data_IF_309225143154
#
_entry.id   IF_309225143154
#
_cell.length_a   1.000
_cell.length_b   1.000
_cell.length_c   1.000
_cell.angle_alpha   90.00
_cell.angle_beta   90.00
_cell.angle_gamma   90.00
#
_symmetry.space_group_name_H-M   'P 1'
#
loop_
_entity.id
_entity.type
_entity.pdbx_description
1 polymer ?
#
# COMPACT_ATOMS: atom_id res chain seq x y z
N UNK A 1 -3.11 3.72 -21.37
CA UNK A 1 -2.93 4.88 -20.97
C UNK A 1 -2.02 5.31 -20.16
N UNK A 2 -1.32 4.86 -19.00
CA UNK A 2 -0.53 5.05 -18.55
C UNK A 2 0.54 4.98 -19.17
N UNK A 3 0.97 3.58 -20.13
CA UNK A 3 2.18 3.41 -20.74
C UNK A 3 2.39 4.35 -22.12
N UNK A 4 0.94 4.96 -22.84
CA UNK A 4 0.95 5.92 -23.91
C UNK A 4 1.59 7.32 -23.37
N UNK A 5 0.95 7.92 -21.96
CA UNK A 5 1.73 8.78 -21.38
C UNK A 5 3.14 8.68 -21.20
N UNK A 6 3.51 7.67 -20.75
CA UNK A 6 4.93 7.69 -20.41
C UNK A 6 6.16 7.90 -21.35
N UNK A 7 5.78 6.93 -23.15
CA UNK A 7 6.25 7.30 -24.04
C UNK A 7 5.81 8.35 -24.46
N UNK A 8 4.96 9.45 -24.61
CA UNK A 8 4.88 10.63 -24.62
C UNK A 8 5.89 11.71 -24.13
N UNK A 9 5.69 11.22 -22.63
CA UNK A 9 7.08 12.14 -21.85
C UNK A 9 8.09 11.93 -22.13
N UNK A 10 8.53 10.27 -22.79
CA UNK A 10 10.29 9.94 -23.22
C UNK A 10 10.32 10.68 -24.31
N UNK A 11 9.43 11.02 -24.96
CA UNK A 11 9.66 10.97 -26.55
C UNK A 11 9.87 12.74 -26.70
N UNK A 12 9.58 13.36 -25.64
CA UNK A 12 9.62 15.03 -25.71
C UNK A 12 10.49 15.26 -25.09
N UNK A 13 11.48 14.78 -24.11
CA UNK A 13 12.40 14.49 -23.05
C UNK A 13 13.45 14.39 -24.23
N UNK A 14 13.39 13.34 -25.35
CA UNK A 14 14.68 13.01 -25.98
C UNK A 14 14.82 13.78 -27.20
N UNK A 15 13.44 14.93 -27.49
CA UNK A 15 13.49 15.82 -28.43
C UNK A 15 13.94 16.98 -27.94
N UNK A 16 13.92 17.26 -26.71
CA UNK A 16 14.48 18.47 -26.09
C UNK A 16 16.15 18.21 -25.63
N UNK A 17 16.42 17.02 -25.12
CA UNK A 17 18.17 16.83 -25.11
C UNK A 17 18.63 16.31 -26.46
N UNK A 18 18.42 15.97 -27.76
CA UNK A 18 19.00 15.47 -28.42
C UNK A 18 19.16 17.22 -29.35
N UNK A 19 18.11 17.85 -29.39
CA UNK A 19 18.32 19.74 -29.93
C UNK A 19 19.11 20.32 -28.86
N UNK A 20 19.06 20.14 -27.60
CA UNK A 20 20.10 21.28 -26.53
C UNK A 20 21.42 20.34 -27.25
N UNK A 21 21.74 18.68 -26.81
CA UNK A 21 23.20 18.36 -27.13
C UNK A 21 23.41 18.78 -28.68
N UNK A 22 22.84 18.50 -29.85
CA UNK A 22 22.93 18.86 -30.86
C UNK A 22 23.85 20.84 -31.15
N UNK A 23 23.22 21.40 -30.01
CA UNK A 23 23.18 22.79 -30.16
C UNK A 23 24.52 23.37 -29.37
N UNK A 24 24.70 22.77 -28.39
CA UNK A 24 26.06 22.56 -27.88
C UNK A 24 27.20 21.74 -28.38
N UNK A 25 27.23 20.83 -28.74
CA UNK A 25 27.98 20.21 -29.68
C UNK A 25 28.53 21.27 -30.85
N UNK A 26 27.44 21.96 -31.60
CA UNK A 26 27.79 22.58 -32.47
C UNK A 26 28.78 24.13 -32.23
N UNK A 27 28.64 24.41 -31.06
CA UNK A 27 28.70 25.76 -30.14
C UNK A 27 30.15 25.15 -29.65
N UNK A 28 30.35 24.00 -29.39
CA UNK A 28 32.09 23.54 -28.69
C UNK A 28 32.54 23.18 -30.05
N UNK A 29 32.39 22.63 -30.84
CA UNK A 29 32.98 22.38 -32.07
C UNK A 29 33.23 24.34 -33.09
N UNK A 30 32.31 24.84 -32.94
CA UNK A 30 32.94 26.22 -33.13
C UNK A 30 34.13 27.00 -32.79
N UNK A 31 33.91 26.69 -31.42
CA UNK A 31 35.07 27.13 -30.68
C UNK A 31 36.38 26.91 -30.79
N UNK A 32 36.41 25.10 -31.37
CA UNK A 32 37.49 24.57 -31.31
C UNK A 32 37.79 24.97 -32.85
N UNK A 33 37.13 25.21 -33.75
CA UNK A 33 37.47 25.89 -34.65
C UNK A 33 38.16 27.22 -34.81
N UNK A 34 37.43 28.15 -34.10
CA UNK A 34 38.13 29.19 -33.84
C UNK A 34 39.09 29.45 -32.79
N UNK A 35 40.14 28.27 -32.33
CA UNK A 35 41.09 28.00 -31.34
C UNK A 35 41.08 28.39 -29.77
N UNK A 36 40.01 28.78 -29.69
CA UNK A 36 39.23 29.22 -27.95
C UNK A 36 38.75 28.21 -27.30
N UNK A 37 38.61 26.77 -27.80
CA UNK A 37 38.50 25.74 -26.83
C UNK A 37 39.48 24.26 -27.07
N UNK A 38 39.71 23.27 -26.19
CA UNK A 38 40.66 22.24 -26.82
C UNK A 38 39.42 21.11 -27.28
N UNK A 39 39.97 20.05 -28.05
CA UNK A 39 39.05 19.15 -28.38
C UNK A 39 39.02 18.37 -27.17
N UNK A 40 39.41 18.33 -26.11
CA UNK A 40 39.19 18.41 -24.52
C UNK A 40 38.23 18.61 -24.08
N UNK A 41 38.36 19.72 -24.50
CA UNK A 41 36.86 20.72 -23.63
C UNK A 41 35.63 19.97 -24.56
N UNK A 42 35.73 19.64 -25.73
CA UNK A 42 34.41 18.92 -26.74
C UNK A 42 34.08 17.62 -25.93
N UNK A 43 34.85 17.21 -26.08
CA UNK A 43 34.80 15.60 -24.90
C UNK A 43 34.09 15.59 -23.69
N UNK A 44 34.72 16.45 -22.85
CA UNK A 44 34.08 16.72 -21.68
C UNK A 44 32.65 17.73 -21.75
N UNK A 45 32.20 18.82 -22.48
CA UNK A 45 30.85 18.92 -22.41
C UNK A 45 30.23 17.56 -23.17
N UNK A 46 30.72 16.68 -23.98
CA UNK A 46 29.70 15.73 -23.94
C UNK A 46 29.49 14.65 -22.86
N UNK A 47 30.39 14.46 -22.08
CA UNK A 47 30.66 13.42 -20.94
C UNK A 47 29.45 14.28 -20.08
N UNK A 48 29.63 15.36 -19.58
CA UNK A 48 28.62 16.20 -18.97
C UNK A 48 27.45 16.14 -19.04
N UNK A 49 26.81 16.66 -20.49
CA UNK A 49 25.88 16.13 -20.78
C UNK A 49 25.31 15.35 -20.73
N UNK A 50 25.83 13.85 -20.93
CA UNK A 50 25.34 12.61 -20.30
C UNK A 50 25.46 12.37 -19.06
N UNK A 51 25.77 12.92 -18.10
CA UNK A 51 26.00 13.11 -16.82
C UNK A 51 24.50 13.61 -16.10
N UNK A 52 24.42 14.85 -17.10
CA UNK A 52 23.18 15.36 -16.77
C UNK A 52 21.50 14.99 -16.82
N UNK A 53 22.17 13.83 -17.90
CA UNK A 53 20.84 13.32 -18.91
C UNK A 53 20.14 12.14 -17.83
N UNK A 54 21.12 11.22 -17.17
CA UNK A 54 20.86 10.05 -16.64
C UNK A 54 19.63 10.64 -15.69
N UNK A 55 19.87 11.35 -14.93
CA UNK A 55 19.05 11.71 -13.72
C UNK A 55 17.78 12.51 -14.61
N UNK A 56 17.82 13.22 -15.28
CA UNK A 56 16.73 13.58 -16.06
C UNK A 56 15.56 12.50 -16.06
N UNK A 57 16.04 11.51 -17.15
CA UNK A 57 15.17 10.30 -17.46
C UNK A 57 14.29 9.37 -16.32
N UNK A 58 14.67 9.66 -15.37
CA UNK A 58 13.69 9.11 -14.09
C UNK A 58 13.36 9.86 -13.54
N UNK A 59 13.20 11.05 -13.67
CA UNK A 59 12.38 12.59 -12.70
C UNK A 59 10.95 12.75 -13.14
N UNK A 60 10.52 11.98 -14.35
CA UNK A 60 9.21 11.55 -14.47
C UNK A 60 8.18 10.41 -13.60
N UNK A 61 9.03 9.43 -13.53
CA UNK A 61 8.69 8.24 -12.95
C UNK A 61 9.10 8.48 -11.16
N UNK A 62 9.66 9.50 -11.19
CA UNK A 62 9.89 9.22 -9.69
C UNK A 62 8.73 10.67 -9.17
N UNK A 63 8.68 11.26 -9.58
CA UNK A 63 7.69 12.35 -9.53
C UNK A 63 6.30 11.51 -8.97
N UNK A 64 6.02 10.67 -10.01
CA UNK A 64 4.68 10.12 -9.86
C UNK A 64 4.94 8.67 -8.94
N UNK A 65 6.19 8.09 -8.93
CA UNK A 65 6.03 7.12 -8.13
C UNK A 65 6.04 7.83 -5.99
N UNK A 66 7.13 9.07 -5.78
CA UNK A 66 6.73 9.65 -4.99
C UNK A 66 5.16 9.87 -4.59
N UNK A 67 4.78 10.87 -5.58
CA UNK A 67 2.61 10.83 -5.39
C UNK A 67 1.86 9.42 -5.25
N UNK A 68 2.33 8.51 -5.57
CA UNK A 68 1.65 7.22 -5.14
C UNK A 68 1.68 6.85 -4.20
N UNK A 69 3.28 6.60 -3.81
CA UNK A 69 3.52 6.41 -2.07
C UNK A 69 3.18 7.10 -1.24
N UNK A 70 2.97 8.76 -1.48
CA UNK A 70 2.13 9.20 -0.37
C UNK A 70 0.20 8.86 -0.46
N UNK A 71 0.28 8.29 -1.57
CA UNK A 71 -1.65 7.81 -1.78
C UNK A 71 -1.49 6.63 -0.52
N UNK A 72 -0.60 6.02 -0.89
CA UNK A 72 -0.12 4.56 0.06
C UNK A 72 -0.39 4.67 1.38
N UNK A 73 0.68 5.49 1.96
CA UNK A 73 0.87 6.18 3.19
C UNK A 73 -0.36 6.55 3.75
N UNK A 74 -1.31 7.44 3.02
CA UNK A 74 -2.63 7.77 3.75
C UNK A 74 -3.34 6.20 4.06
N UNK A 75 -3.33 5.41 2.69
CA UNK A 75 -4.33 4.25 3.47
C UNK A 75 -3.16 3.32 4.11
N UNK A 76 -2.30 3.36 4.88
CA UNK A 76 -1.59 2.56 5.86
C UNK A 76 -2.11 3.31 7.23
N UNK A 77 -2.11 4.90 7.13
CA UNK A 77 -2.10 5.95 8.03
C UNK A 77 -3.68 5.48 8.71
N UNK A 78 -4.69 5.21 7.37
CA UNK A 78 -5.97 4.61 8.06
C UNK A 78 -6.24 3.12 8.45
N UNK A 79 -5.52 2.31 8.19
CA UNK A 79 -5.44 1.04 9.10
C UNK A 79 -4.74 1.11 9.81
N UNK A 80 -3.71 1.74 10.41
CA UNK A 80 -3.70 2.09 11.85
C UNK A 80 -4.13 2.72 12.72
N UNK A 81 -5.51 3.50 12.19
CA UNK A 81 -6.31 4.07 12.80
C UNK A 81 -7.47 2.93 13.21
N UNK A 82 -7.59 2.56 12.77
CA UNK A 82 -8.53 1.23 12.72
C UNK A 82 -8.76 0.31 14.20
N UNK A 83 -9.82 0.79 14.97
CA UNK A 83 -10.15 0.20 16.66
C UNK A 83 -11.08 -0.53 16.16
N UNK A 84 -10.26 -1.67 17.37
CA UNK A 84 -10.62 -3.36 16.88
C UNK A 84 -12.26 -2.74 17.81
N UNK A 85 -13.21 -3.81 17.24
CA UNK A 85 -14.70 -3.91 17.65
C UNK A 85 -14.81 -4.25 18.81
N UNK A 86 -13.95 -5.61 19.17
CA UNK A 86 -13.74 -5.99 20.44
C UNK A 86 -13.16 -5.23 21.44
N UNK A 87 -13.41 -4.64 22.75
CA UNK A 87 -12.39 -3.85 23.86
C UNK A 87 -12.46 -4.36 24.74
N UNK A 88 -11.03 -4.64 25.88
CA UNK A 88 -11.33 -4.71 26.73
C UNK A 88 -11.38 -3.50 27.86
N UNK A 89 -12.83 -3.89 28.79
CA UNK A 89 -12.71 -3.27 29.76
C UNK A 89 -11.51 -2.48 30.56
N UNK A 90 -11.87 -1.20 30.97
CA UNK A 90 -10.39 -0.66 31.83
C UNK A 90 -10.04 -1.51 32.66
N UNK A 91 -11.70 -2.23 33.59
CA UNK A 91 -11.47 -3.00 34.64
C UNK A 91 -11.12 -4.47 34.12
N UNK A 92 -10.78 -5.06 33.01
CA UNK A 92 -10.68 -6.16 32.94
C UNK A 92 -9.68 -7.05 33.73
N UNK A 93 -10.25 -8.10 34.07
CA UNK A 93 -9.42 -9.23 35.52
C UNK A 93 -9.06 -10.46 34.37
N UNK A 94 -7.66 -10.78 34.91
CA UNK A 94 -7.56 -12.10 33.92
C UNK A 94 -8.72 -12.87 34.50
N UNK A 95 -9.11 -14.03 33.20
CA UNK A 95 -10.01 -14.47 33.88
C UNK A 95 -9.77 -15.51 34.30
N UNK A 96 -10.35 -16.16 35.50
CA UNK A 96 -10.18 -17.16 36.76
C UNK A 96 -11.07 -18.26 36.51
N UNK A 97 -10.41 -19.19 36.22
CA UNK A 97 -11.19 -20.49 35.88
C UNK A 97 -11.18 -21.33 37.25
N UNK A 98 -12.52 -21.48 37.86
CA UNK A 98 -12.62 -22.76 38.81
C UNK A 98 -13.90 -23.14 38.21
N UNK A 99 -13.47 -24.37 38.25
CA UNK A 99 -15.04 -25.42 37.09
C UNK A 99 -14.46 -24.72 35.44
N UNK A 100 -15.30 -26.10 34.93
CA UNK A 100 -15.12 -25.65 33.40
C UNK A 100 -16.39 -25.84 32.93
N UNK A 101 -17.36 -24.99 33.42
CA UNK A 101 -18.52 -24.79 33.17
C UNK A 101 -18.89 -24.08 32.03
N UNK A 102 -19.49 -23.67 31.10
CA UNK A 102 -19.59 -22.75 30.19
C UNK A 102 -21.10 -22.35 29.81
N UNK A 103 -22.04 -21.15 30.12
CA UNK A 103 -23.30 -20.95 30.11
C UNK A 103 -23.56 -19.79 28.77
N UNK A 104 -24.01 -20.29 28.34
CA UNK A 104 -25.15 -19.45 26.82
C UNK A 104 -26.12 -18.54 27.78
N UNK A 105 -25.83 -17.72 28.09
CA UNK A 105 -26.92 -16.83 28.53
C UNK A 105 -27.81 -15.52 28.13
N UNK A 106 -29.21 -16.02 27.03
CA UNK A 106 -29.55 -15.03 26.10
C UNK A 106 -29.14 -14.23 25.41
N UNK A 107 -28.17 -15.60 24.68
CA UNK A 107 -26.96 -14.99 23.40
C UNK A 107 -28.31 -14.45 22.21
N UNK A 108 -27.34 -13.09 22.11
CA UNK A 108 -28.21 -12.80 20.60
C UNK A 108 -26.75 -11.97 19.76
N UNK A 109 -26.67 -12.48 18.43
CA UNK A 109 -25.72 -12.40 17.66
C UNK A 109 -25.94 -11.79 15.96
N UNK A 110 -25.26 -11.38 15.67
CA UNK A 110 -25.16 -11.07 13.64
C UNK A 110 -24.07 -10.38 13.28
N UNK A 111 -23.17 -11.20 12.31
CA UNK A 111 -21.91 -10.73 11.64
C UNK A 111 -22.16 -9.14 10.83
N UNK A 112 -23.62 -8.76 10.46
CA UNK A 112 -24.16 -7.69 9.92
C UNK A 112 -25.27 -7.17 10.07
N UNK A 113 -26.02 -5.90 10.30
CA UNK A 113 -27.19 -5.98 10.79
C UNK A 113 -28.45 -6.42 10.50
N UNK A 114 -28.36 -7.05 9.21
CA UNK A 114 -29.38 -7.16 8.30
C UNK A 114 -30.19 -9.09 8.64
N UNK A 115 -28.95 -9.74 9.56
CA UNK A 115 -29.02 -10.86 9.51
C UNK A 115 -29.02 -11.91 10.86
N UNK A 116 -30.09 -11.94 12.01
CA UNK A 116 -29.70 -12.50 13.11
C UNK A 116 -29.17 -13.81 13.35
N UNK A 117 -28.57 -14.69 13.92
CA UNK A 117 -28.25 -15.88 13.24
C UNK A 117 -28.22 -16.46 14.55
N UNK A 118 -27.76 -15.64 16.08
CA UNK A 118 -28.16 -16.42 17.55
C UNK A 118 -29.33 -15.22 17.75
N UNK A 119 -30.39 -16.02 18.59
CA UNK A 119 -31.76 -15.12 18.45
C UNK A 119 -32.26 -15.47 20.25
N UNK A 120 -31.26 -15.27 21.22
CA UNK A 120 -32.08 -15.43 22.80
C UNK A 120 -31.66 -16.88 23.02
N UNK A 121 -30.38 -17.29 22.30
CA UNK A 121 -29.60 -18.91 23.00
C UNK A 121 -29.60 -19.02 24.18
N UNK A 122 -29.65 -19.60 24.70
CA UNK A 122 -29.64 -20.23 26.46
C UNK A 122 -29.42 -21.65 26.83
N UNK A 123 -28.42 -21.71 26.71
CA UNK A 123 -27.82 -23.47 27.20
C UNK A 123 -26.76 -23.51 28.03
N UNK A 124 -26.40 -24.67 29.08
CA UNK A 124 -24.92 -24.65 30.02
C UNK A 124 -24.69 -26.31 29.66
N UNK A 125 -23.04 -25.87 29.54
CA UNK A 125 -21.92 -26.85 29.54
C UNK A 125 -21.22 -27.26 30.94
N UNK A 126 -21.87 -28.74 31.57
CA UNK A 126 -21.68 -28.84 32.92
C UNK A 126 -19.81 -29.17 32.37
N UNK A 127 -19.03 -28.85 34.03
CA UNK A 127 -17.67 -29.60 34.00
C UNK A 127 -17.82 -30.99 33.75
N UNK A 128 -16.81 -31.42 32.86
CA UNK A 128 -16.20 -32.43 32.63
C UNK A 128 -17.67 -33.10 31.59
N UNK A 129 -18.25 -32.84 30.67
CA UNK A 129 -19.17 -33.37 29.83
C UNK A 129 -18.81 -32.86 28.64
N UNK A 130 -19.05 -33.64 27.56
CA UNK A 130 -18.56 -33.71 26.02
C UNK A 130 -20.24 -33.49 26.43
N UNK A 131 -20.80 -32.42 25.37
CA UNK A 131 -22.07 -32.37 24.54
C UNK A 131 -21.82 -32.29 23.04
N UNK A 132 -22.97 -31.96 22.20
CA UNK A 132 -22.67 -32.22 20.58
C UNK A 132 -23.68 -30.93 20.38
N UNK A 133 -23.09 -30.24 19.49
CA UNK A 133 -24.56 -29.04 19.28
C UNK A 133 -24.49 -29.57 17.65
N UNK A 134 -26.19 -29.89 17.26
CA UNK A 134 -26.57 -30.13 16.39
C UNK A 134 -27.65 -29.12 15.43
N UNK A 135 -27.89 -29.25 14.22
CA UNK A 135 -29.12 -28.55 13.82
C UNK A 135 -28.87 -28.29 12.41
N UNK A 136 -29.97 -27.65 11.61
CA UNK A 136 -29.92 -27.51 10.16
C UNK A 136 -29.10 -26.32 9.73
N UNK A 137 -28.58 -26.48 8.59
CA UNK A 137 -27.49 -25.54 8.17
C UNK A 137 -28.18 -24.37 8.19
N UNK A 138 -27.08 -23.49 8.43
CA UNK A 138 -27.33 -21.81 9.08
C UNK A 138 -28.04 -21.76 10.66
N UNK A 139 -27.95 -22.52 11.11
CA UNK A 139 -28.53 -22.35 12.57
C UNK A 139 -27.23 -22.19 13.42
N UNK A 140 -26.10 -21.69 13.27
CA UNK A 140 -25.36 -20.69 13.87
C UNK A 140 -24.28 -21.89 14.49
N UNK A 141 -24.46 -23.19 14.31
CA UNK A 141 -23.09 -23.55 15.03
C UNK A 141 -21.46 -23.18 14.87
N UNK A 142 -21.09 -22.85 14.02
CA UNK A 142 -20.04 -22.28 13.57
C UNK A 142 -19.98 -21.06 14.01
N UNK A 143 -20.60 -20.22 14.47
CA UNK A 143 -20.78 -18.75 15.88
C UNK A 143 -20.65 -19.39 16.63
N UNK A 144 -21.11 -20.05 17.15
CA UNK A 144 -21.24 -20.27 18.54
C UNK A 144 -19.19 -20.77 18.82
N UNK A 145 -18.87 -21.70 17.97
CA UNK A 145 -17.67 -22.14 17.95
C UNK A 145 -16.31 -20.80 17.93
N UNK A 146 -16.63 -19.43 17.64
CA UNK A 146 -15.95 -18.73 17.24
C UNK A 146 -16.05 -17.61 18.27
#
# INVERSE_FOLDING_TARGET
>A
RVQTSLSLLNWGQNIVFSVGLTAIMLMAANGVALGTMTIGDLVMVNGLLFQLSFPLNFVGSTFREVRQSLVDLETMVGLLSLKSCVVDSKTAQPLQIKGGSIKFDNVNFSYANNHRILQGTSFEVPTGKTIAVVGASGSGKSTILR
#
